data_IF_166212224537
#
_entry.id   IF_166212224537
#
_cell.length_a   1.000
_cell.length_b   1.000
_cell.length_c   1.000
_cell.angle_alpha   90.00
_cell.angle_beta   90.00
_cell.angle_gamma   90.00
#
_symmetry.space_group_name_H-M   'P 1'
#
loop_
_entity.id
_entity.type
_entity.pdbx_description
1 polymer ?
#
# COMPACT_ATOMS: atom_id res chain seq x y z
N UNK A 1 -14.96 -2.62 7.47
CA UNK A 1 -14.40 -1.34 7.39
C UNK A 1 -14.81 -0.91 8.72
N UNK A 2 -15.75 -0.31 9.20
CA UNK A 2 -16.03 0.40 10.83
C UNK A 2 -16.37 -1.26 11.36
N UNK A 3 -16.57 -0.15 12.89
CA UNK A 3 -17.89 -0.96 13.73
C UNK A 3 -18.83 0.15 14.23
N UNK A 4 -20.01 -0.03 15.29
CA UNK A 4 -20.45 0.75 15.66
C UNK A 4 -19.95 1.02 17.31
N UNK A 5 -19.54 2.10 17.82
CA UNK A 5 -19.24 2.14 18.58
C UNK A 5 -20.51 3.30 19.48
N UNK A 6 -20.93 3.53 20.54
CA UNK A 6 -21.90 4.55 21.35
C UNK A 6 -22.57 5.03 20.24
N UNK A 7 -23.27 4.48 19.24
CA UNK A 7 -24.03 4.79 18.06
C UNK A 7 -22.95 5.49 16.91
N UNK A 8 -21.88 5.57 16.96
CA UNK A 8 -21.14 6.48 16.03
C UNK A 8 -19.98 5.27 15.00
N UNK A 9 -20.20 5.06 13.88
CA UNK A 9 -19.02 4.56 13.24
C UNK A 9 -17.86 4.56 13.15
N UNK A 10 -16.82 3.98 14.21
CA UNK A 10 -15.47 3.66 14.16
C UNK A 10 -14.59 2.91 13.63
N UNK A 11 -13.40 3.32 12.98
CA UNK A 11 -12.74 2.34 12.21
C UNK A 11 -12.04 1.02 13.14
N UNK A 12 -12.16 -0.01 12.28
CA UNK A 12 -11.44 -1.42 12.67
C UNK A 12 -9.88 -1.18 12.70
N UNK A 13 -9.03 -1.27 13.62
CA UNK A 13 -7.81 -1.51 13.93
C UNK A 13 -7.44 -2.96 13.20
N UNK A 14 -7.47 -3.78 13.56
CA UNK A 14 -7.08 -4.88 13.32
C UNK A 14 -8.46 -5.45 12.91
N UNK A 15 -8.59 -5.06 11.32
CA UNK A 15 -9.89 -5.66 10.52
C UNK A 15 -8.98 -5.95 9.41
N UNK A 16 -9.69 -7.33 8.47
CA UNK A 16 -8.91 -7.72 6.92
C UNK A 16 -9.32 -6.65 5.62
N UNK A 17 -9.83 -5.20 6.33
CA UNK A 17 -10.06 -4.57 5.04
C UNK A 17 -8.86 -3.65 4.90
N UNK A 18 -7.66 -3.55 5.89
CA UNK A 18 -6.31 -3.39 6.30
C UNK A 18 -6.57 -1.43 6.16
N UNK A 19 -7.82 -0.91 5.96
CA UNK A 19 -7.99 1.07 5.64
C UNK A 19 -6.75 1.04 7.50
N UNK A 20 -6.97 1.06 8.78
CA UNK A 20 -6.15 1.43 9.29
C UNK A 20 -4.71 1.12 9.51
N UNK A 21 -4.06 0.22 8.58
CA UNK A 21 -2.72 -0.22 8.15
C UNK A 21 -2.31 0.99 7.41
N UNK A 22 -3.42 1.65 6.50
CA UNK A 22 -3.17 2.09 4.84
C UNK A 22 -3.10 3.80 5.58
N UNK A 23 -4.02 3.99 6.44
CA UNK A 23 -3.50 5.19 7.17
C UNK A 23 -2.46 5.51 8.12
N UNK A 24 -1.88 4.44 8.63
CA UNK A 24 -0.68 4.32 9.18
C UNK A 24 0.27 4.75 8.80
N UNK A 25 0.36 3.95 7.70
CA UNK A 25 1.49 4.14 6.48
C UNK A 25 1.65 5.48 6.22
N UNK A 26 0.80 6.03 5.64
CA UNK A 26 0.67 7.32 5.10
C UNK A 26 0.63 8.72 6.24
N UNK A 27 0.51 8.31 7.21
CA UNK A 27 0.65 9.03 8.46
C UNK A 27 2.40 8.69 9.04
N UNK A 28 3.15 7.77 8.85
CA UNK A 28 4.40 7.51 8.67
C UNK A 28 5.40 8.13 7.74
N UNK A 29 4.62 8.02 6.69
CA UNK A 29 5.74 8.78 5.27
C UNK A 29 5.33 10.10 5.18
N UNK A 30 3.91 10.69 5.68
CA UNK A 30 4.06 12.67 5.87
C UNK A 30 4.69 12.78 7.25
N UNK A 31 5.09 12.05 8.01
CA UNK A 31 5.14 12.70 9.22
C UNK A 31 4.23 13.63 9.85
N UNK A 32 2.94 13.30 9.61
CA UNK A 32 2.07 13.78 10.40
C UNK A 32 1.51 13.19 11.53
N UNK A 33 0.84 13.81 12.68
CA UNK A 33 0.81 13.12 14.12
C UNK A 33 -0.92 12.66 13.61
N UNK A 34 -1.40 12.72 12.98
CA UNK A 34 -2.82 12.24 12.43
C UNK A 34 -3.42 13.04 11.34
N UNK A 35 -4.83 12.12 10.96
CA UNK A 35 -5.22 12.23 9.78
C UNK A 35 -6.98 11.92 10.02
N UNK A 36 -7.98 13.28 9.44
CA UNK A 36 -9.25 12.66 9.77
C UNK A 36 -9.73 11.51 8.85
N UNK A 37 -10.38 10.87 9.35
CA UNK A 37 -10.94 9.92 8.37
C UNK A 37 -12.39 9.95 7.96
N UNK A 38 -13.02 10.21 7.01
CA UNK A 38 -14.40 10.35 6.70
C UNK A 38 -14.71 9.68 6.11
N UNK A 39 -16.15 9.21 6.60
CA UNK A 39 -16.85 7.50 5.94
C UNK A 39 -18.20 9.01 5.68
N UNK A 40 -18.71 8.70 4.55
CA UNK A 40 -19.93 9.09 4.00
C UNK A 40 -21.42 7.86 4.35
N UNK A 41 -21.86 8.10 5.42
CA UNK A 41 -23.09 7.25 5.39
C UNK A 41 -24.54 7.57 4.24
N UNK A 42 -24.38 6.50 3.50
CA UNK A 42 -25.24 6.61 2.38
C UNK A 42 -27.04 6.29 3.31
N UNK A 43 -27.02 5.65 3.66
CA UNK A 43 -28.45 5.73 4.25
C UNK A 43 -28.92 6.74 5.03
N UNK A 44 -28.12 7.59 5.83
CA UNK A 44 -28.84 8.62 6.40
C UNK A 44 -28.59 9.88 5.67
N UNK A 45 -28.07 9.53 4.82
CA UNK A 45 -26.88 11.30 4.11
C UNK A 45 -25.89 11.80 5.03
N UNK A 46 -25.57 11.09 5.64
CA UNK A 46 -24.84 11.95 7.12
C UNK A 46 -22.95 11.83 6.51
N UNK A 47 -21.91 13.12 6.97
CA UNK A 47 -20.66 12.53 6.86
C UNK A 47 -20.06 12.23 8.17
N UNK A 48 -19.56 10.90 8.62
CA UNK A 48 -18.88 10.93 10.17
C UNK A 48 -17.70 11.29 9.89
N UNK A 49 -16.95 11.70 10.71
CA UNK A 49 -15.78 12.24 10.78
C UNK A 49 -14.89 11.87 12.00
N UNK A 50 -13.97 10.91 11.72
CA UNK A 50 -13.31 10.29 12.76
C UNK A 50 -11.34 10.94 12.81
N UNK A 51 -10.80 11.41 13.69
CA UNK A 51 -9.73 11.74 13.76
C UNK A 51 -8.68 10.11 14.50
N UNK A 52 -8.06 10.31 13.73
CA UNK A 52 -6.94 8.95 13.73
C UNK A 52 -5.62 9.55 13.65
N UNK A 53 -5.12 9.46 15.71
CA UNK A 53 -3.42 9.42 15.52
C UNK A 53 -2.84 8.24 15.05
N UNK A 54 -1.38 9.26 14.85
CA UNK A 54 -0.01 8.38 14.51
C UNK A 54 0.23 7.03 15.68
N UNK A 55 0.27 5.69 15.36
CA UNK A 55 -0.07 4.50 16.59
C UNK A 55 1.93 4.23 16.10
N UNK A 56 2.73 4.84 16.57
CA UNK A 56 4.30 5.08 16.71
C UNK A 56 4.71 3.60 17.03
N UNK A 57 3.53 2.51 17.69
CA UNK A 57 4.19 1.24 18.61
C UNK A 57 3.60 0.22 17.81
N UNK A 58 2.18 0.75 17.08
CA UNK A 58 1.73 -0.38 16.01
C UNK A 58 2.44 -0.32 14.68
N UNK A 59 2.93 0.99 14.30
CA UNK A 59 4.17 1.35 12.91
C UNK A 59 5.17 0.36 13.34
N UNK A 60 5.98 0.91 13.99
CA UNK A 60 7.43 0.26 14.55
C UNK A 60 7.71 -1.58 14.77
N UNK A 61 6.55 -2.10 15.65
CA UNK A 61 6.35 -3.20 16.06
C UNK A 61 5.55 -4.17 15.22
N UNK A 62 4.76 -3.52 14.51
CA UNK A 62 3.81 -4.46 13.39
C UNK A 62 3.87 -4.24 11.79
N UNK A 63 3.39 -3.01 11.48
CA UNK A 63 3.42 -2.42 9.99
C UNK A 63 4.65 -2.56 9.71
N UNK A 64 5.48 -2.30 9.88
CA UNK A 64 6.87 -1.88 9.18
C UNK A 64 7.73 -3.00 8.96
N UNK A 65 8.04 -4.06 9.84
CA UNK A 65 8.82 -5.46 9.66
C UNK A 65 7.33 -6.07 9.02
N UNK A 66 6.23 -6.12 8.85
CA UNK A 66 5.53 -7.26 7.76
C UNK A 66 5.92 -6.41 6.33
N UNK A 67 5.60 -4.93 6.32
CA UNK A 67 6.04 -4.03 5.01
C UNK A 67 7.94 -4.47 4.67
N UNK A 68 8.64 -4.71 5.75
CA UNK A 68 9.85 -5.08 4.85
C UNK A 68 10.08 -6.44 4.90
N UNK A 69 9.48 -7.26 5.42
CA UNK A 69 9.33 -8.64 4.91
C UNK A 69 8.84 -8.85 3.46
N UNK A 70 7.73 -8.50 3.18
CA UNK A 70 6.93 -8.26 1.84
C UNK A 70 8.06 -8.08 0.78
N UNK A 71 8.39 -6.55 1.07
CA UNK A 71 9.09 -5.96 0.28
C UNK A 71 10.67 -6.84 -0.37
N UNK A 72 11.34 -7.40 0.82
CA UNK A 72 12.85 -7.72 0.33
C UNK A 72 12.16 -9.25 -0.24
N UNK A 73 11.73 -10.34 0.60
CA UNK A 73 11.19 -11.43 0.26
C UNK A 73 10.42 -11.77 -0.87
N UNK A 74 9.29 -10.69 -1.57
CA UNK A 74 8.37 -11.02 -2.33
C UNK A 74 8.48 -9.72 -3.60
N UNK A 75 8.10 -8.85 -2.94
CA UNK A 75 8.39 -7.70 -4.03
C UNK A 75 9.60 -7.50 -4.21
N UNK A 76 10.82 -7.53 -4.17
CA UNK A 76 11.80 -7.01 -5.02
C UNK A 76 11.96 -8.39 -6.03
N UNK A 77 12.25 -9.49 -5.62
CA UNK A 77 12.75 -10.98 -6.17
C UNK A 77 11.28 -11.03 -7.89
N UNK A 78 10.40 -10.48 -7.19
CA UNK A 78 8.77 -10.12 -8.48
C UNK A 78 9.66 -9.02 -9.35
N UNK A 79 9.73 -7.89 -9.17
CA UNK A 79 10.17 -7.00 -9.37
C UNK A 79 11.59 -6.75 -11.01
N UNK A 80 12.25 -7.62 -9.73
CA UNK A 80 14.06 -7.75 -10.56
C UNK A 80 13.67 -9.11 -12.00
N UNK A 81 12.33 -9.62 -11.83
CA UNK A 81 12.29 -10.85 -12.73
C UNK A 81 11.67 -10.00 -13.85
N UNK A 82 10.98 -9.07 -13.83
CA UNK A 82 9.66 -8.82 -14.48
C UNK A 82 10.97 -7.86 -15.61
N UNK A 83 11.98 -7.14 -14.67
CA UNK A 83 12.89 -6.02 -15.79
C UNK A 83 13.82 -7.02 -16.08
N UNK A 84 14.34 -8.25 -15.76
CA UNK A 84 14.78 -9.46 -16.41
C UNK A 84 14.00 -9.52 -17.65
N UNK A 85 12.94 -10.05 -17.76
CA UNK A 85 12.47 -10.28 -18.54
C UNK A 85 12.17 -9.18 -19.44
N UNK A 86 11.75 -8.14 -19.72
CA UNK A 86 11.57 -7.25 -20.37
C UNK A 86 13.25 -6.80 -21.07
N UNK A 87 14.28 -7.29 -20.52
CA UNK A 87 15.56 -6.58 -21.03
C UNK A 87 15.68 -7.96 -21.86
N UNK A 88 15.43 -9.27 -21.43
CA UNK A 88 15.85 -10.57 -22.72
C UNK A 88 14.63 -10.08 -23.56
N UNK A 89 13.77 -9.68 -23.59
CA UNK A 89 13.23 -9.15 -25.18
C UNK A 89 13.43 -8.14 -25.96
N UNK A 90 14.45 -7.31 -25.57
CA UNK A 90 15.02 -5.94 -26.31
C UNK A 90 16.23 -6.61 -26.64
N UNK A 91 16.77 -7.91 -26.16
CA UNK A 91 17.87 -8.31 -26.95
C UNK A 91 17.88 -9.26 -28.00
N UNK A 92 16.69 -10.09 -28.04
CA UNK A 92 16.25 -10.91 -28.79
C UNK A 92 16.00 -9.87 -30.87
N UNK A 93 15.27 -8.90 -30.62
CA UNK A 93 14.81 -8.15 -30.91
C UNK A 93 15.42 -7.36 -31.91
N UNK A 94 16.48 -6.69 -31.51
CA UNK A 94 17.95 -5.99 -32.18
C UNK A 94 18.49 -6.56 -32.60
N UNK A 95 18.80 -7.43 -32.09
CA UNK A 95 20.36 -8.31 -32.40
C UNK A 95 20.07 -9.11 -33.85
N UNK A 96 18.98 -9.64 -34.15
CA UNK A 96 18.62 -10.53 -35.34
C UNK A 96 18.16 -9.30 -36.52
N UNK A 97 17.71 -8.42 -36.28
CA UNK A 97 18.04 -7.03 -37.15
C UNK A 97 19.49 -6.63 -37.83
N UNK A 98 19.95 -6.45 -36.86
CA UNK A 98 21.27 -5.94 -37.02
C UNK A 98 22.08 -6.66 -37.64
N UNK A 99 22.02 -8.29 -37.79
CA UNK A 99 23.07 -9.46 -38.48
C UNK A 99 22.38 -9.28 -40.11
N UNK A 100 21.19 -8.99 -40.50
CA UNK A 100 20.52 -9.45 -41.76
C UNK A 100 20.65 -7.85 -42.47
N UNK A 101 21.34 -6.57 -41.90
CA UNK A 101 21.93 -6.09 -42.71
C UNK A 101 23.31 -5.05 -42.60
N UNK A 102 23.92 -5.78 -42.38
CA UNK A 102 25.78 -5.70 -43.19
C UNK A 102 25.61 -6.32 -44.38
N UNK A 103 26.06 -5.48 -44.83
CA UNK A 103 26.54 -5.53 -46.67
C UNK A 103 27.67 -6.64 -46.25
#
# INVERSE_FOLDING_TARGET
>A
MCHIVDGKPQLKVQHKSGYYAQIQGQLALSGLPWCDFIVFLTGSRNIHVQRIYFDVLYWGQELLPKLHAFYFNHALPYLYRLECVAVSSCSDAEMVKRIREIP
#
